data_IF_341397151173
#
_entry.id   IF_341397151173
#
_cell.length_a   1.000
_cell.length_b   1.000
_cell.length_c   1.000
_cell.angle_alpha   90.00
_cell.angle_beta   90.00
_cell.angle_gamma   90.00
#
_symmetry.space_group_name_H-M   'P 1'
#
loop_
_entity.id
_entity.type
_entity.pdbx_description
1 polymer ?
#
# COMPACT_ATOMS: atom_id res chain seq x y z
N UNK A 1 -50.20 5.24 -36.18
CA UNK A 1 -48.86 5.20 -35.47
C UNK A 1 -49.57 5.42 -33.95
N UNK A 2 -49.62 3.71 -33.46
CA UNK A 2 -49.82 3.92 -32.42
C UNK A 2 -48.77 4.34 -30.81
N UNK A 3 -49.12 5.47 -30.47
CA UNK A 3 -47.63 5.69 -29.06
C UNK A 3 -48.22 5.21 -28.36
N UNK A 4 -47.34 4.35 -27.98
CA UNK A 4 -47.29 3.14 -26.58
C UNK A 4 -46.64 4.50 -25.20
N UNK A 5 -47.61 4.90 -24.68
CA UNK A 5 -47.60 5.73 -23.21
C UNK A 5 -46.48 4.52 -22.37
N UNK A 6 -45.20 4.94 -21.90
CA UNK A 6 -44.56 3.91 -21.40
C UNK A 6 -44.20 5.04 -19.86
N UNK A 7 -44.31 4.28 -18.96
CA UNK A 7 -44.64 4.42 -17.22
C UNK A 7 -43.37 3.44 -17.05
N UNK A 8 -42.26 4.65 -16.20
CA UNK A 8 -40.95 3.51 -15.49
C UNK A 8 -41.05 3.66 -13.92
N UNK A 9 -40.83 2.55 -13.73
CA UNK A 9 -41.02 2.31 -12.03
C UNK A 9 -39.41 2.20 -11.99
N UNK A 10 -38.94 3.43 -10.96
CA UNK A 10 -37.46 3.21 -10.41
C UNK A 10 -37.34 3.10 -8.64
N UNK A 11 -36.49 3.06 -8.16
CA UNK A 11 -36.15 2.56 -6.50
C UNK A 11 -36.92 1.18 -6.23
N UNK A 12 -36.89 0.29 -7.08
CA UNK A 12 -37.41 -1.09 -6.94
C UNK A 12 -35.88 -1.93 -6.02
N UNK A 13 -36.16 -3.08 -5.66
CA UNK A 13 -35.29 -4.17 -4.43
C UNK A 13 -34.92 -4.77 -5.82
N UNK A 14 -33.54 -4.80 -6.22
CA UNK A 14 -33.53 -6.21 -6.82
C UNK A 14 -33.73 -7.98 -6.27
N UNK A 15 -33.44 -8.71 -7.33
CA UNK A 15 -34.20 -9.99 -7.11
C UNK A 15 -35.72 -9.80 -6.33
N UNK A 16 -36.20 -8.94 -6.68
CA UNK A 16 -37.75 -8.86 -5.77
C UNK A 16 -38.31 -8.82 -6.74
N UNK A 17 -39.88 -9.78 -6.62
CA UNK A 17 -40.99 -9.71 -7.48
C UNK A 17 -42.21 -8.89 -6.57
N UNK A 18 -42.70 -7.88 -7.55
CA UNK A 18 -43.75 -6.84 -7.42
C UNK A 18 -44.55 -7.52 -8.61
N UNK A 19 -46.16 -6.94 -8.13
CA UNK A 19 -47.24 -6.50 -8.78
C UNK A 19 -47.84 -5.27 -8.71
N UNK A 20 -48.38 -5.17 -10.06
CA UNK A 20 -48.64 -3.54 -11.11
C UNK A 20 -50.09 -3.83 -11.48
N UNK A 21 -50.99 -2.82 -10.92
CA UNK A 21 -52.33 -2.74 -11.93
C UNK A 21 -52.29 -1.25 -12.05
N UNK A 22 -52.98 -1.15 -13.27
CA UNK A 22 -53.52 0.36 -13.76
C UNK A 22 -55.00 0.85 -13.70
N UNK A 23 -55.01 1.57 -13.41
CA UNK A 23 -56.53 2.50 -13.70
C UNK A 23 -56.48 3.93 -14.46
N UNK A 24 -57.59 3.70 -14.89
CA UNK A 24 -57.51 5.72 -15.64
C UNK A 24 -58.22 6.45 -14.64
N UNK A 25 -57.54 7.68 -14.71
CA UNK A 25 -58.50 8.45 -14.03
C UNK A 25 -59.01 9.78 -14.37
N UNK A 26 -59.95 10.09 -14.40
CA UNK A 26 -60.91 11.13 -15.25
C UNK A 26 -61.18 12.40 -14.10
N UNK A 27 -62.13 13.08 -14.22
CA UNK A 27 -62.11 14.29 -13.94
C UNK A 27 -63.59 13.85 -13.25
N UNK A 28 -64.18 12.79 -13.76
CA UNK A 28 -65.50 12.25 -13.18
C UNK A 28 -65.43 10.71 -11.60
N UNK A 29 -63.47 10.38 -11.96
CA UNK A 29 -63.02 9.46 -11.01
C UNK A 29 -62.21 8.80 -11.52
N UNK A 30 -61.44 7.59 -10.75
CA UNK A 30 -60.98 6.81 -11.05
C UNK A 30 -61.98 5.44 -11.37
N UNK A 31 -61.49 5.11 -12.88
CA UNK A 31 -62.14 3.83 -13.13
C UNK A 31 -61.61 2.12 -12.45
N UNK A 32 -62.30 1.72 -13.03
CA UNK A 32 -61.36 0.15 -12.68
C UNK A 32 -60.02 -0.49 -12.70
N UNK A 33 -59.75 -1.01 -12.02
CA UNK A 33 -58.18 -1.39 -11.62
C UNK A 33 -58.09 -2.64 -12.63
N UNK A 34 -57.33 -2.70 -13.43
CA UNK A 34 -56.22 -3.86 -14.76
C UNK A 34 -56.21 -5.16 -13.65
N UNK A 35 -56.06 -5.79 -14.46
CA UNK A 35 -55.36 -7.51 -14.13
C UNK A 35 -53.77 -6.56 -13.17
N UNK A 36 -53.31 -8.01 -12.35
CA UNK A 36 -52.41 -7.58 -11.78
C UNK A 36 -51.11 -8.13 -13.27
N UNK A 37 -49.99 -7.46 -13.30
CA UNK A 37 -48.75 -7.44 -13.93
C UNK A 37 -48.11 -7.94 -12.74
N UNK A 38 -47.26 -9.59 -12.61
CA UNK A 38 -46.35 -9.45 -12.03
C UNK A 38 -45.03 -9.48 -12.66
N UNK A 39 -44.26 -8.76 -12.03
CA UNK A 39 -42.69 -8.70 -12.62
C UNK A 39 -41.96 -8.95 -11.66
N UNK A 40 -40.56 -9.64 -11.70
CA UNK A 40 -39.27 -9.50 -10.96
C UNK A 40 -38.45 -9.08 -11.74
N UNK A 41 -37.59 -8.40 -10.59
CA UNK A 41 -36.57 -7.31 -10.94
C UNK A 41 -35.40 -8.05 -11.11
N UNK A 42 -34.71 -7.94 -12.11
CA UNK A 42 -32.76 -8.43 -12.23
C UNK A 42 -32.11 -8.31 -11.05
N UNK A 43 -31.21 -9.17 -10.85
CA UNK A 43 -30.16 -9.37 -9.44
C UNK A 43 -28.97 -8.35 -10.07
N UNK A 44 -28.66 -7.73 -9.06
CA UNK A 44 -27.42 -6.83 -9.04
C UNK A 44 -26.42 -7.78 -9.98
N UNK A 45 -25.29 -7.13 -11.40
CA UNK A 45 -24.38 -7.70 -11.72
C UNK A 45 -23.18 -6.82 -11.66
N UNK A 46 -22.21 -8.01 -11.47
CA UNK A 46 -21.02 -6.96 -12.05
C UNK A 46 -21.11 -5.42 -13.60
N UNK A 47 -20.63 -4.75 -13.96
CA UNK A 47 -20.66 -3.65 -15.12
C UNK A 47 -20.49 -4.53 -16.22
N UNK A 48 -21.24 -3.88 -17.10
CA UNK A 48 -20.97 -4.53 -18.36
C UNK A 48 -19.53 -4.01 -19.27
N UNK A 49 -18.71 -4.45 -20.09
CA UNK A 49 -17.54 -4.14 -20.63
C UNK A 49 -17.39 -2.75 -21.20
N UNK A 50 -16.67 -1.89 -20.87
CA UNK A 50 -16.48 -0.63 -20.95
C UNK A 50 -16.19 -0.49 -22.46
N UNK A 51 -16.55 0.58 -23.65
CA UNK A 51 -16.59 0.67 -25.21
C UNK A 51 -15.64 1.94 -24.98
N UNK A 52 -13.86 1.23 -25.79
CA UNK A 52 -13.24 2.28 -25.96
C UNK A 52 -13.20 3.34 -27.17
N UNK A 53 -12.99 4.25 -26.82
CA UNK A 53 -13.34 5.83 -27.70
C UNK A 53 -12.62 5.78 -28.56
N UNK A 54 -11.00 6.00 -28.07
CA UNK A 54 -9.74 5.58 -28.74
C UNK A 54 -9.14 5.30 -29.83
N UNK A 55 -8.50 5.88 -30.90
CA UNK A 55 -8.02 5.41 -32.03
C UNK A 55 -7.14 4.23 -31.55
N UNK A 56 -6.14 3.80 -32.41
CA UNK A 56 -5.38 2.73 -32.47
C UNK A 56 -3.79 3.05 -32.98
N UNK A 57 -4.19 4.36 -33.01
CA UNK A 57 -2.26 5.22 -33.08
C UNK A 57 -2.11 6.20 -32.31
N UNK A 58 -1.16 6.11 -31.41
CA UNK A 58 -1.24 7.32 -30.99
C UNK A 58 -0.53 8.49 -31.81
N UNK A 59 -0.86 9.80 -31.47
CA UNK A 59 -0.40 11.06 -31.92
C UNK A 59 1.24 10.92 -31.33
N UNK A 60 1.39 10.40 -30.30
CA UNK A 60 3.03 10.87 -29.52
C UNK A 60 3.54 9.13 -29.41
N UNK A 61 4.96 9.64 -29.57
CA UNK A 61 6.00 9.04 -29.23
C UNK A 61 6.35 7.93 -27.76
N UNK A 62 5.83 8.52 -27.11
CA UNK A 62 6.25 7.89 -25.47
C UNK A 62 5.10 7.96 -24.67
N UNK A 63 3.75 8.34 -25.03
CA UNK A 63 2.70 8.52 -24.41
C UNK A 63 1.41 8.05 -25.28
N UNK A 64 -0.20 7.86 -24.44
CA UNK A 64 -1.25 7.27 -25.12
C UNK A 64 -2.67 7.84 -24.68
N UNK A 65 -3.15 8.48 -24.83
CA UNK A 65 -4.61 8.72 -24.17
C UNK A 65 -5.72 7.75 -24.50
N UNK A 66 -6.08 6.52 -23.32
CA UNK A 66 -7.30 6.00 -23.77
C UNK A 66 -8.64 6.39 -23.11
N UNK A 67 -9.56 6.84 -23.64
CA UNK A 67 -10.75 6.91 -23.77
C UNK A 67 -12.23 6.10 -23.60
N UNK A 68 -12.97 5.84 -22.67
CA UNK A 68 -14.04 4.51 -22.78
C UNK A 68 -15.24 5.33 -22.39
N UNK A 69 -16.40 4.84 -22.88
CA UNK A 69 -17.85 5.20 -22.33
C UNK A 69 -17.81 4.43 -21.09
N UNK A 70 -18.35 5.36 -20.25
CA UNK A 70 -19.58 4.95 -19.22
C UNK A 70 -20.14 3.66 -18.96
N UNK A 71 -19.77 2.56 -18.80
CA UNK A 71 -20.64 1.15 -18.37
C UNK A 71 -21.73 1.02 -18.20
N UNK A 72 -22.39 0.11 -18.44
CA UNK A 72 -24.23 -0.01 -17.73
C UNK A 72 -23.90 -0.57 -16.28
N UNK A 73 -23.98 -0.16 -15.02
CA UNK A 73 -23.54 -0.29 -13.59
C UNK A 73 -24.64 -1.60 -13.32
N UNK A 74 -25.02 -2.18 -14.19
CA UNK A 74 -26.29 -2.76 -13.50
C UNK A 74 -26.43 -3.10 -12.34
N UNK A 75 -27.34 -2.14 -11.88
CA UNK A 75 -27.68 -2.12 -10.31
C UNK A 75 -27.19 -1.46 -9.23
N UNK A 76 -25.32 -1.51 -9.43
CA UNK A 76 -24.66 -1.37 -8.74
C UNK A 76 -23.82 -0.12 -9.04
N UNK A 77 -22.84 1.42 -8.60
CA UNK A 77 -22.62 2.19 -8.93
C UNK A 77 -21.10 1.86 -9.35
N UNK A 78 -20.52 2.04 -10.50
CA UNK A 78 -18.96 1.85 -10.71
C UNK A 78 -18.31 2.50 -9.65
N UNK A 79 -17.32 1.51 -9.37
CA UNK A 79 -16.37 2.07 -8.34
C UNK A 79 -14.62 2.86 -8.71
N UNK A 80 -14.33 2.00 -9.59
CA UNK A 80 -13.34 2.18 -10.16
C UNK A 80 -13.11 1.61 -11.93
N UNK A 81 -11.91 2.08 -12.64
CA UNK A 81 -11.45 1.26 -13.62
C UNK A 81 -10.14 0.81 -13.20
N UNK A 82 -9.94 -0.77 -13.77
CA UNK A 82 -8.88 -0.83 -14.22
C UNK A 82 -8.27 -1.31 -15.17
N UNK A 83 -7.07 -0.60 -15.45
CA UNK A 83 -6.51 -0.88 -16.65
C UNK A 83 -5.26 -1.77 -16.50
N UNK A 84 -4.79 -2.41 -17.25
CA UNK A 84 -4.18 -3.16 -17.64
C UNK A 84 -3.18 -3.35 -18.76
N UNK A 85 -1.85 -2.71 -18.64
CA UNK A 85 -1.42 -2.92 -20.48
C UNK A 85 -0.02 -3.23 -20.29
N UNK A 86 0.68 -3.47 -21.37
CA UNK A 86 2.14 -4.54 -21.64
C UNK A 86 2.42 -3.69 -23.06
N UNK A 87 3.65 -4.23 -23.27
CA UNK A 87 4.21 -4.27 -24.51
C UNK A 87 3.84 -5.58 -25.22
N UNK A 88 3.46 -5.27 -26.65
CA UNK A 88 3.17 -6.53 -27.37
C UNK A 88 4.56 -6.65 -29.06
N UNK A 89 5.08 -7.23 -29.38
CA UNK A 89 5.55 -7.77 -30.43
C UNK A 89 4.46 -8.23 -31.50
N UNK A 90 4.21 -7.44 -32.51
CA UNK A 90 3.27 -7.79 -34.01
C UNK A 90 4.40 -9.03 -34.79
N UNK A 91 3.77 -10.20 -34.96
CA UNK A 91 4.57 -11.14 -35.51
C UNK A 91 3.62 -11.32 -36.76
N UNK A 92 3.70 -12.29 -37.65
CA UNK A 92 3.39 -12.93 -39.02
C UNK A 92 1.96 -13.30 -38.84
N UNK A 93 1.16 -12.86 -39.62
CA UNK A 93 -0.42 -13.49 -39.37
C UNK A 93 -1.70 -12.47 -38.12
N UNK A 94 -0.96 -11.47 -37.97
CA UNK A 94 -1.63 -10.09 -36.97
C UNK A 94 -1.84 -11.01 -35.30
N UNK A 95 -0.76 -11.54 -34.95
CA UNK A 95 -0.63 -12.33 -34.09
C UNK A 95 0.03 -11.27 -33.25
N UNK A 96 -0.27 -11.27 -31.67
CA UNK A 96 0.18 -9.84 -30.78
C UNK A 96 0.63 -11.42 -29.59
N UNK A 97 1.94 -10.95 -29.40
CA UNK A 97 2.58 -11.29 -28.30
C UNK A 97 2.99 -11.15 -26.90
N UNK A 98 3.11 -10.99 -26.17
CA UNK A 98 3.30 -10.13 -24.64
C UNK A 98 4.71 -10.07 -24.66
N UNK A 99 5.39 -8.94 -24.65
CA UNK A 99 7.11 -8.66 -24.64
C UNK A 99 7.40 -8.86 -22.77
N UNK A 100 6.25 -7.71 -22.18
CA UNK A 100 6.92 -6.62 -20.85
C UNK A 100 5.68 -6.97 -20.15
N UNK A 101 6.34 -6.64 -18.95
CA UNK A 101 5.48 -7.32 -17.93
C UNK A 101 4.13 -6.25 -17.62
N UNK A 102 2.97 -6.53 -17.50
CA UNK A 102 2.15 -5.81 -17.62
C UNK A 102 2.07 -4.69 -15.80
N UNK A 103 1.58 -3.74 -16.54
CA UNK A 103 1.53 -2.40 -15.34
C UNK A 103 -0.06 -1.86 -15.01
N UNK A 104 -0.39 -1.75 -14.02
CA UNK A 104 -1.86 -1.63 -13.99
C UNK A 104 -2.02 -0.06 -13.54
N UNK A 105 -3.30 0.55 -14.08
CA UNK A 105 -3.16 2.01 -12.96
C UNK A 105 -5.18 1.38 -12.98
N UNK A 106 -5.15 1.83 -11.41
CA UNK A 106 -6.22 2.28 -11.05
C UNK A 106 -6.73 3.70 -11.18
N UNK A 107 -7.98 4.08 -11.92
CA UNK A 107 -8.72 5.50 -12.05
C UNK A 107 -10.15 5.27 -11.46
N UNK A 108 -9.97 5.99 -10.53
CA UNK A 108 -11.15 6.42 -9.77
C UNK A 108 -12.16 7.72 -9.51
N UNK A 109 -11.31 8.59 -10.15
CA UNK A 109 -11.89 9.91 -11.04
C UNK A 109 -12.19 10.39 -12.01
N UNK A 110 -13.29 10.81 -12.53
CA UNK A 110 -13.72 11.01 -13.63
C UNK A 110 -15.26 11.95 -13.49
N UNK A 111 -14.92 12.98 -14.48
CA UNK A 111 -16.12 13.68 -14.37
C UNK A 111 -16.95 13.38 -15.62
N UNK A 112 -16.70 13.42 -17.16
CA UNK A 112 -17.93 12.72 -17.62
C UNK A 112 -16.90 12.03 -18.42
N UNK A 113 -16.48 11.87 -19.74
CA UNK A 113 -15.61 10.62 -20.05
C UNK A 113 -14.81 10.26 -19.65
N UNK A 114 -14.45 8.57 -18.90
CA UNK A 114 -13.44 8.63 -18.29
C UNK A 114 -12.24 8.21 -19.61
N UNK A 115 -10.86 8.00 -18.75
CA UNK A 115 -9.68 8.55 -19.25
C UNK A 115 -8.45 8.26 -18.66
N UNK A 116 -7.13 7.50 -19.69
CA UNK A 116 -6.52 7.55 -18.69
C UNK A 116 -5.08 8.05 -19.65
N UNK A 117 -3.84 8.49 -19.55
CA UNK A 117 -2.86 8.91 -20.05
C UNK A 117 -1.66 8.12 -19.65
N UNK A 118 -1.46 6.97 -20.51
CA UNK A 118 -0.16 6.31 -20.72
C UNK A 118 1.04 6.89 -20.96
N UNK A 119 1.99 6.72 -20.38
CA UNK A 119 3.48 7.46 -20.10
C UNK A 119 4.58 6.28 -20.40
N UNK A 120 5.93 6.61 -20.71
CA UNK A 120 7.19 5.98 -20.85
C UNK A 120 6.76 4.52 -21.42
N UNK A 121 6.06 5.07 -22.71
CA UNK A 121 5.92 4.33 -23.51
C UNK A 121 7.30 4.09 -25.07
N UNK A 122 7.57 3.20 -25.40
CA UNK A 122 8.66 2.92 -26.30
C UNK A 122 7.87 3.55 -27.91
N UNK A 123 8.83 4.49 -28.61
CA UNK A 123 8.10 4.70 -30.07
C UNK A 123 8.37 3.73 -31.21
N UNK A 124 7.22 4.10 -31.90
CA UNK A 124 6.78 2.59 -33.14
C UNK A 124 6.55 1.44 -32.16
N UNK A 125 6.27 1.26 -31.56
CA UNK A 125 5.90 0.40 -30.42
C UNK A 125 4.37 0.18 -30.30
N UNK A 126 4.22 -1.42 -30.03
CA UNK A 126 2.98 -1.81 -30.16
C UNK A 126 2.70 -2.34 -28.76
N UNK A 127 1.55 -2.29 -28.17
CA UNK A 127 0.83 -2.39 -26.45
C UNK A 127 -0.73 -2.51 -26.98
N UNK A 128 -0.91 -3.62 -25.62
CA UNK A 128 -2.15 -4.01 -25.54
C UNK A 128 -2.42 -3.26 -24.01
N UNK A 129 -4.17 -2.80 -24.25
CA UNK A 129 -4.27 -1.95 -22.63
C UNK A 129 -6.01 -2.82 -22.85
N UNK A 130 -5.81 -3.31 -21.54
CA UNK A 130 -6.97 -4.32 -21.05
C UNK A 130 -8.05 -3.26 -20.06
N UNK A 131 -9.10 -2.74 -19.84
CA UNK A 131 -9.92 -1.85 -19.23
C UNK A 131 -10.93 -2.90 -18.88
N UNK A 132 -11.32 -3.36 -17.65
CA UNK A 132 -12.05 -3.59 -16.96
C UNK A 132 -12.89 -2.72 -15.71
N UNK A 133 -14.62 -2.49 -15.53
CA UNK A 133 -14.94 -1.67 -14.37
C UNK A 133 -15.05 -2.54 -13.39
N UNK A 134 -15.17 -1.54 -12.57
CA UNK A 134 -15.84 -2.61 -10.90
C UNK A 134 -16.28 -1.95 -10.43
N UNK A 135 -17.86 -3.02 -9.82
CA UNK A 135 -18.73 -2.34 -8.89
C UNK A 135 -18.70 -3.66 -7.60
N UNK A 136 -18.99 -2.63 -6.35
CA UNK A 136 -19.20 -4.28 -5.23
C UNK A 136 -19.50 -5.04 -5.60
N UNK A 137 -20.00 -5.66 -7.06
CA UNK A 137 -20.50 -7.11 -7.05
C UNK A 137 -19.34 -7.54 -7.50
N UNK A 138 -18.40 -6.86 -8.83
CA UNK A 138 -17.30 -7.54 -9.06
C UNK A 138 -16.66 -6.81 -10.35
N UNK A 139 -16.14 -7.27 -10.74
CA UNK A 139 -15.18 -6.79 -12.62
C UNK A 139 -16.01 -7.27 -13.82
N UNK A 140 -16.24 -6.07 -14.51
CA UNK A 140 -16.39 -6.56 -16.15
C UNK A 140 -16.04 -7.26 -16.42
N UNK A 141 -16.18 -7.91 -17.94
CA UNK A 141 -15.28 -8.77 -18.60
C UNK A 141 -14.54 -7.85 -19.36
N UNK A 142 -13.00 -7.99 -19.46
CA UNK A 142 -12.13 -6.76 -20.18
C UNK A 142 -12.52 -6.10 -21.64
N UNK A 143 -12.51 -5.30 -21.68
CA UNK A 143 -12.31 -4.61 -23.34
C UNK A 143 -11.05 -4.02 -23.54
N UNK A 144 -10.51 -4.68 -24.68
CA UNK A 144 -8.98 -4.71 -25.20
C UNK A 144 -8.61 -3.87 -26.51
N UNK A 145 -7.72 -3.25 -26.32
CA UNK A 145 -7.16 -2.23 -27.25
C UNK A 145 -6.15 -2.69 -27.55
N UNK A 146 -5.65 -3.12 -29.00
CA UNK A 146 -4.02 -2.64 -29.29
C UNK A 146 -3.67 -1.34 -30.22
N UNK A 147 -3.32 -0.99 -29.75
CA UNK A 147 -2.63 0.59 -30.24
C UNK A 147 -1.11 0.48 -30.46
N UNK A 148 -0.38 1.57 -31.45
CA UNK A 148 0.69 1.94 -31.84
C UNK A 148 1.27 3.09 -31.54
N UNK A 149 2.35 3.22 -31.08
CA UNK A 149 3.00 4.93 -30.54
C UNK A 149 3.58 5.20 -32.05
N UNK A 150 3.60 6.27 -31.88
CA UNK A 150 4.31 7.41 -33.41
C UNK A 150 5.62 7.28 -33.53
N UNK A 151 6.10 7.76 -34.32
CA UNK A 151 7.80 7.86 -34.10
C UNK A 151 8.10 9.20 -34.26
N UNK A 152 9.48 9.05 -33.34
CA UNK A 152 9.70 10.03 -32.72
C UNK A 152 10.51 9.50 -31.80
N UNK A 153 11.89 10.78 -31.40
CA UNK A 153 13.03 10.83 -30.10
C UNK A 153 12.01 11.47 -28.74
N UNK A 154 12.13 10.60 -27.83
CA UNK A 154 11.72 11.05 -26.82
C UNK A 154 12.62 11.84 -25.75
N UNK A 155 12.26 13.34 -25.82
CA UNK A 155 12.81 14.60 -25.21
C UNK A 155 13.61 13.87 -24.11
N UNK A 156 14.90 13.87 -23.75
CA UNK A 156 15.73 13.76 -22.62
C UNK A 156 15.42 14.49 -21.45
N UNK A 157 14.72 15.21 -21.07
CA UNK A 157 14.05 15.73 -20.03
C UNK A 157 12.62 14.90 -19.31
N UNK A 158 11.96 14.59 -20.33
CA UNK A 158 11.56 13.68 -20.01
C UNK A 158 11.45 12.45 -19.63
N UNK A 159 12.74 11.51 -20.13
CA UNK A 159 13.27 10.75 -19.49
C UNK A 159 13.78 10.77 -18.50
N UNK A 160 14.26 11.90 -17.86
CA UNK A 160 14.95 12.36 -16.74
C UNK A 160 14.11 12.72 -15.73
N UNK A 161 12.84 13.34 -15.81
CA UNK A 161 11.72 13.37 -15.29
C UNK A 161 11.04 11.64 -14.87
N UNK A 162 10.79 10.66 -15.60
CA UNK A 162 10.53 9.48 -15.50
C UNK A 162 11.40 8.68 -14.50
N UNK A 163 12.48 9.21 -14.57
CA UNK A 163 13.54 8.55 -13.74
C UNK A 163 13.82 8.93 -12.08
N UNK A 164 13.34 10.13 -12.30
CA UNK A 164 13.24 11.30 -10.84
C UNK A 164 12.40 11.00 -9.90
N UNK A 165 10.77 10.63 -11.08
CA UNK A 165 9.46 10.54 -10.31
C UNK A 165 9.62 8.32 -9.49
N UNK A 166 10.09 8.04 -10.56
CA UNK A 166 10.38 6.22 -10.22
C UNK A 166 11.65 6.65 -9.02
N UNK A 167 12.39 7.39 -8.83
CA UNK A 167 13.06 7.97 -7.32
C UNK A 167 12.49 8.65 -6.13
N UNK A 168 10.90 8.60 -6.44
CA UNK A 168 10.11 9.56 -5.54
C UNK A 168 10.30 9.03 -3.71
N UNK A 169 11.09 7.94 -3.56
CA UNK A 169 11.48 7.83 -2.73
C UNK A 169 13.64 8.18 -2.35
N UNK A 170 14.16 8.56 -3.41
CA UNK A 170 14.41 9.61 -3.88
C UNK A 170 16.11 9.61 -2.99
N UNK A 171 16.39 8.67 -1.91
CA UNK A 171 17.70 9.01 -1.70
C UNK A 171 18.74 8.32 -2.58
N UNK A 172 19.62 9.14 -3.06
CA UNK A 172 20.40 8.79 -3.49
C UNK A 172 21.45 7.73 -3.09
N UNK A 173 21.76 6.42 -3.90
CA UNK A 173 22.47 5.25 -2.73
C UNK A 173 23.80 5.96 -2.02
N UNK A 174 24.14 6.79 -1.91
CA UNK A 174 25.10 7.82 -1.31
C UNK A 174 24.37 8.35 0.26
N UNK A 175 23.40 8.71 -0.09
CA UNK A 175 22.17 9.02 1.07
C UNK A 175 21.59 7.46 2.07
N UNK A 176 21.33 6.76 1.33
CA UNK A 176 21.32 5.55 2.16
C UNK A 176 22.38 5.12 2.55
N UNK A 177 23.69 5.20 2.11
CA UNK A 177 24.94 4.88 2.36
C UNK A 177 25.02 5.38 3.88
N UNK A 178 25.38 7.06 3.68
CA UNK A 178 25.19 8.05 4.73
C UNK A 178 24.12 7.71 5.99
N UNK A 179 23.04 7.11 5.76
CA UNK A 179 22.02 6.91 6.84
C UNK A 179 22.62 5.75 7.86
N UNK A 180 22.98 4.67 6.80
CA UNK A 180 23.78 3.20 7.51
C UNK A 180 24.50 3.32 8.00
N UNK A 181 25.46 4.05 7.55
CA UNK A 181 27.00 5.02 8.38
C UNK A 181 26.20 5.43 9.53
N UNK A 182 25.49 6.36 10.08
CA UNK A 182 25.08 7.74 11.03
C UNK A 182 24.25 6.38 11.93
N UNK A 183 23.33 5.55 11.45
CA UNK A 183 23.19 4.77 12.14
C UNK A 183 23.86 3.32 13.10
N UNK A 184 24.79 2.78 12.41
CA UNK A 184 25.63 1.96 13.06
C UNK A 184 26.70 2.83 13.68
N UNK A 185 27.37 4.06 13.47
CA UNK A 185 27.76 5.20 14.89
C UNK A 185 27.40 5.33 15.96
N UNK A 186 26.05 5.79 15.94
CA UNK A 186 25.09 5.68 16.60
C UNK A 186 24.71 4.47 17.92
N UNK A 187 24.88 3.45 17.11
CA UNK A 187 24.39 2.65 17.79
C UNK A 187 25.81 2.03 18.48
N UNK A 188 27.11 2.25 18.07
CA UNK A 188 28.33 2.22 18.62
C UNK A 188 28.82 3.54 19.63
N UNK A 189 28.46 4.14 19.49
CA UNK A 189 28.43 5.67 20.64
C UNK A 189 27.45 4.60 21.69
N UNK A 190 26.29 4.44 21.35
CA UNK A 190 25.38 3.91 22.31
C UNK A 190 25.71 2.70 23.03
N UNK A 191 26.83 1.40 22.31
CA UNK A 191 27.53 0.82 22.91
C UNK A 191 28.70 1.04 24.17
N UNK A 192 29.30 2.36 23.34
CA UNK A 192 30.74 2.11 24.00
C UNK A 192 29.73 3.34 25.30
N UNK A 193 28.87 4.08 25.57
CA UNK A 193 28.17 5.16 26.72
C UNK A 193 27.70 3.66 27.53
N UNK A 194 26.96 2.56 26.81
CA UNK A 194 26.68 1.82 28.16
C UNK A 194 27.46 0.69 28.84
N UNK A 195 29.12 0.68 27.99
CA UNK A 195 30.17 -0.01 28.46
C UNK A 195 30.67 0.83 29.15
N UNK A 196 30.78 1.93 29.36
CA UNK A 196 31.48 3.15 30.49
C UNK A 196 30.47 3.38 31.34
N UNK A 197 29.25 3.55 31.39
CA UNK A 197 28.23 3.49 32.17
C UNK A 197 28.09 2.21 33.26
N UNK A 198 28.40 1.12 32.74
CA UNK A 198 27.91 -0.62 32.73
C UNK A 198 29.00 -1.50 33.51
N UNK A 199 30.00 -0.94 32.57
CA UNK A 199 31.43 -1.96 32.55
C UNK A 199 32.87 -1.45 32.99
N UNK A 200 32.40 0.02 33.22
CA UNK A 200 34.11 1.09 33.45
C UNK A 200 35.30 0.43 32.26
N UNK A 201 34.64 0.43 31.51
CA UNK A 201 35.30 0.07 29.32
C UNK A 201 34.78 0.70 28.68
N UNK A 202 35.49 0.73 27.66
CA UNK A 202 35.20 1.48 26.34
C UNK A 202 36.17 2.77 25.62
N UNK A 203 36.05 3.52 24.17
CA UNK A 203 36.80 4.62 24.16
C UNK A 203 36.34 5.74 25.17
N UNK A 204 35.38 5.95 25.30
CA UNK A 204 34.56 6.88 26.42
C UNK A 204 36.29 7.03 27.53
N UNK A 205 36.26 6.37 27.66
CA UNK A 205 36.60 5.36 29.50
C UNK A 205 38.36 5.72 29.01
N UNK A 206 38.94 4.98 28.01
CA UNK A 206 40.12 5.35 27.60
C UNK A 206 40.73 6.72 27.56
N UNK A 207 39.88 7.80 26.96
CA UNK A 207 40.06 9.08 26.74
C UNK A 207 40.22 9.67 28.07
N UNK A 208 39.05 9.11 29.08
CA UNK A 208 39.22 10.41 30.28
C UNK A 208 40.59 9.47 31.08
N UNK A 209 40.70 8.20 31.00
CA UNK A 209 42.44 8.03 31.85
C UNK A 209 43.61 8.01 31.30
N UNK A 210 43.44 8.51 29.62
CA UNK A 210 44.40 9.14 28.93
C UNK A 210 45.05 10.39 29.23
N UNK A 211 44.10 11.51 29.69
CA UNK A 211 43.93 12.82 29.71
C UNK A 211 44.51 13.48 31.26
N UNK A 212 44.52 12.42 32.21
CA UNK A 212 44.28 12.82 33.82
C UNK A 212 45.72 12.33 33.87
N UNK A 213 47.01 12.80 33.87
CA UNK A 213 48.06 12.66 35.11
C UNK A 213 49.51 12.88 34.05
N UNK A 214 49.75 14.09 34.53
CA UNK A 214 50.81 14.24 34.07
C UNK A 214 51.83 14.38 35.36
N UNK A 215 53.57 13.98 34.93
CA UNK A 215 54.36 13.88 35.15
C UNK A 215 54.62 12.94 36.70
N UNK A 216 55.86 11.94 37.04
CA UNK A 216 56.55 12.16 38.34
C UNK A 216 57.90 13.43 38.13
N UNK A 217 58.36 13.92 39.44
CA UNK A 217 59.31 13.73 39.96
C UNK A 217 59.88 13.98 41.44
N UNK A 218 60.89 13.07 42.18
CA UNK A 218 62.50 12.61 41.67
C UNK A 218 62.67 12.12 42.98
N UNK A 219 63.60 11.51 42.94
CA UNK A 219 64.77 11.33 44.37
C UNK A 219 65.55 10.13 44.06
N UNK A 220 67.12 10.14 44.19
CA UNK A 220 67.62 9.71 43.30
C UNK A 220 68.91 8.20 43.77
N UNK A 221 69.65 7.70 43.19
CA UNK A 221 70.97 6.91 43.77
C UNK A 221 70.53 5.69 43.90
N UNK A 222 72.17 5.31 43.38
CA UNK A 222 73.54 3.72 43.59
C UNK A 222 72.49 2.80 42.84
N UNK A 223 73.25 2.42 42.01
CA UNK A 223 74.49 1.51 41.47
C UNK A 223 74.45 0.27 41.64
N UNK A 224 75.39 -0.35 40.94
CA UNK A 224 75.93 -1.55 40.58
C UNK A 224 75.62 -2.56 40.24
N UNK A 225 75.85 -2.83 38.80
CA UNK A 225 76.26 -4.34 38.33
C UNK A 225 75.83 -5.86 38.49
N UNK A 226 75.63 -6.28 37.66
CA UNK A 226 76.34 -7.68 36.81
C UNK A 226 75.36 -8.81 37.11
N UNK A 227 75.28 -9.34 35.00
CA UNK A 227 75.64 -10.79 35.45
C UNK A 227 74.36 -11.58 35.21
N UNK A 228 73.78 -12.26 34.03
CA UNK A 228 74.25 -13.10 33.03
C UNK A 228 73.77 -14.62 33.63
N UNK A 229 73.06 -15.19 32.60
CA UNK A 229 72.57 -16.51 31.48
C UNK A 229 71.59 -17.25 32.53
N UNK A 230 70.49 -17.51 32.18
CA UNK A 230 69.95 -19.17 31.46
C UNK A 230 69.13 -19.80 32.31
N UNK A 231 68.04 -20.34 31.56
CA UNK A 231 67.38 -21.89 31.71
C UNK A 231 66.44 -22.06 32.60
N UNK A 232 65.19 -22.03 32.21
CA UNK A 232 64.80 -23.62 31.73
C UNK A 232 64.03 -24.25 32.76
N UNK A 233 62.73 -24.20 32.77
CA UNK A 233 61.99 -25.57 33.65
C UNK A 233 62.52 -26.30 34.35
N UNK A 234 61.55 -26.64 36.17
CA UNK A 234 60.46 -27.80 36.33
C UNK A 234 60.32 -27.55 37.65
N UNK A 235 59.15 -28.52 37.82
CA UNK A 235 58.59 -28.96 39.22
C UNK A 235 59.31 -29.73 40.02
N UNK A 236 58.00 -30.36 41.24
CA UNK A 236 57.65 -29.71 42.03
C UNK A 236 57.99 -29.79 43.57
N UNK A 237 57.49 -29.65 44.72
CA UNK A 237 57.03 -30.81 45.44
C UNK A 237 55.57 -29.72 46.76
N UNK A 238 55.47 -31.83 47.31
CA UNK A 238 54.46 -31.88 47.98
C UNK A 238 54.15 -32.06 49.21
N UNK A 239 53.30 -31.57 49.98
CA UNK A 239 52.88 -32.60 51.42
C UNK A 239 51.43 -31.59 52.19
N UNK A 240 50.70 -32.24 52.89
CA UNK A 240 50.11 -33.68 52.86
C UNK A 240 48.75 -33.42 54.55
N UNK A 241 47.77 -34.04 54.35
CA UNK A 241 46.50 -34.54 54.99
C UNK A 241 45.97 -33.40 55.74
N UNK A 242 45.01 -33.80 56.11
CA UNK A 242 43.70 -34.63 56.51
C UNK A 242 41.84 -34.06 56.49
N UNK A 243 41.04 -35.10 55.94
CA UNK A 243 39.62 -34.90 56.53
C UNK A 243 38.75 -33.96 57.22
N UNK A 244 37.74 -33.85 57.31
CA UNK A 244 36.69 -35.08 56.65
C UNK A 244 35.40 -33.98 56.79
N UNK A 245 34.53 -34.80 55.99
CA UNK A 245 32.91 -34.49 56.71
C UNK A 245 31.91 -33.56 56.62
N UNK A 246 30.47 -33.68 55.90
CA UNK A 246 29.16 -33.29 55.64
C UNK A 246 28.22 -31.75 55.27
N UNK A 247 27.37 -32.73 54.92
CA UNK A 247 26.37 -32.17 54.47
C UNK A 247 25.28 -31.88 55.55
N UNK A 248 24.50 -30.51 55.43
CA UNK A 248 23.21 -31.16 54.96
C UNK A 248 22.35 -29.13 54.03
N UNK A 249 22.03 -29.38 52.96
CA UNK A 249 20.36 -29.88 52.78
C UNK A 249 19.82 -28.31 53.42
N UNK A 250 18.67 -27.72 53.01
CA UNK A 250 17.34 -27.61 52.79
C UNK A 250 16.71 -26.96 52.12
N UNK A 251 16.04 -27.60 51.16
CA UNK A 251 14.88 -26.58 50.17
C UNK A 251 13.97 -26.14 50.74
N UNK A 252 12.97 -24.78 50.56
CA UNK A 252 11.46 -25.00 50.40
C UNK A 252 10.82 -24.26 49.02
N UNK A 253 9.96 -25.05 48.54
CA UNK A 253 9.12 -25.02 47.02
C UNK A 253 8.04 -24.02 47.20
N UNK A 254 7.56 -23.39 46.52
CA UNK A 254 6.43 -22.60 46.30
C UNK A 254 5.69 -21.59 44.97
N UNK A 255 5.26 -23.07 44.09
CA UNK A 255 4.67 -22.57 42.59
C UNK A 255 3.17 -22.26 42.81
N UNK A 256 3.26 -20.60 42.47
CA UNK A 256 1.77 -20.73 41.22
C UNK A 256 1.44 -19.26 40.78
N UNK A 257 0.98 -19.67 39.72
CA UNK A 257 0.23 -19.22 38.39
C UNK A 257 -0.89 -17.12 39.03
N UNK A 258 -0.35 -16.68 37.62
CA UNK A 258 -1.37 -15.47 37.73
C UNK A 258 -1.47 -15.03 36.52
N UNK A 259 -2.34 -15.55 35.32
CA UNK A 259 -3.25 -15.03 33.91
C UNK A 259 -3.90 -13.35 34.11
N UNK A 260 -3.37 -12.88 33.33
CA UNK A 260 -4.73 -11.41 33.54
C UNK A 260 -4.92 -10.75 31.83
N UNK A 261 -5.81 -11.07 31.77
CA UNK A 261 -6.64 -10.52 30.25
C UNK A 261 -7.22 -9.25 30.76
N UNK A 262 -7.04 -8.35 29.75
CA UNK A 262 -7.51 -6.69 30.09
C UNK A 262 -8.23 -6.59 28.08
N UNK A 263 -9.42 -6.61 28.06
CA UNK A 263 -10.09 -6.39 27.04
C UNK A 263 -10.55 -4.75 27.35
N UNK A 264 -10.56 -4.10 25.96
CA UNK A 264 -11.22 -2.56 26.19
C UNK A 264 -12.83 -2.28 25.02
N UNK A 265 -13.31 -1.83 25.43
CA UNK A 265 -14.59 -1.56 24.91
C UNK A 265 -15.21 0.06 25.24
N UNK A 266 -16.01 0.55 24.73
CA UNK A 266 -16.17 2.01 24.30
C UNK A 266 -16.83 2.79 25.47
N UNK A 267 -16.98 3.67 25.76
CA UNK A 267 -17.96 4.99 26.44
C UNK A 267 -18.32 5.75 25.19
N UNK A 268 -20.21 5.69 25.32
CA UNK A 268 -20.97 6.69 24.57
C UNK A 268 -21.29 7.35 25.37
N UNK A 269 -21.31 8.59 24.79
CA UNK A 269 -22.21 10.16 25.28
C UNK A 269 -22.50 10.77 24.15
N UNK A 270 -24.25 10.66 24.03
CA UNK A 270 -25.12 11.49 23.44
C UNK A 270 -25.23 12.51 24.09
N UNK A 271 -25.50 13.61 22.60
CA UNK A 271 -25.94 14.68 23.04
C UNK A 271 -27.57 15.02 21.69
N UNK A 272 -28.28 15.15 22.27
CA UNK A 272 -29.51 15.90 21.77
C UNK A 272 -30.00 16.98 21.33
N UNK A 273 -29.98 17.56 19.90
CA UNK A 273 -30.96 18.49 19.99
C UNK A 273 -31.82 18.40 18.74
N UNK A 274 -33.02 19.13 18.96
CA UNK A 274 -34.26 18.66 18.40
C UNK A 274 -34.25 19.47 17.25
N UNK A 275 -35.00 18.73 16.24
CA UNK A 275 -36.39 19.56 15.53
C UNK A 275 -36.25 20.76 14.69
N UNK A 276 -36.31 20.56 13.51
CA UNK A 276 -37.32 21.26 12.73
C UNK A 276 -37.86 20.74 11.16
N UNK A 277 -39.26 20.13 11.37
CA UNK A 277 -40.35 20.17 10.12
C UNK A 277 -40.44 21.58 8.67
N UNK A 278 -40.28 21.64 8.24
CA UNK A 278 -40.61 22.93 6.99
C UNK A 278 -41.10 21.78 6.26
N UNK A 279 -42.91 21.89 5.67
CA UNK A 279 -43.29 21.68 4.93
C UNK A 279 -43.40 22.88 3.67
N UNK A 280 -43.27 22.86 1.73
CA UNK A 280 -44.64 22.97 1.02
C UNK A 280 -44.60 24.64 0.51
N UNK A 281 -44.16 25.06 -0.10
CA UNK A 281 -44.50 25.72 -1.27
C UNK A 281 -44.43 25.55 -3.31
N UNK A 282 -44.98 24.81 -3.54
CA UNK A 282 -46.46 24.74 -4.42
C UNK A 282 -46.09 26.52 -5.12
N UNK A 283 -45.21 26.60 -6.49
CA UNK A 283 -45.84 28.01 -7.09
C UNK A 283 -45.49 27.47 -8.90
N UNK A 284 -46.83 27.84 -9.02
CA UNK A 284 -47.20 28.06 -10.38
C UNK A 284 -46.81 29.12 -11.48
N UNK A 285 -46.77 29.38 -12.80
CA UNK A 285 -47.20 30.39 -13.74
C UNK A 285 -45.58 30.51 -13.89
N UNK A 286 -45.18 30.41 -15.61
CA UNK A 286 -46.34 31.01 -16.65
C UNK A 286 -45.42 29.66 -17.94
#
# INVERSE_FOLDING_TARGET
>A
MDRADTVTVDGLEPKRKYWFRFAAHSAVGTGPYSDALTRETPPEMAPDPPIVLSNENSMYPNKYEIRWAMPRDNGRPVRHFRVTYFKVDKRPGNNFVRVEEPKVIQVTEWHNVPRVELRGLSPESYYRAEIEAYNDIGYSKPESLVFRTARGEVPEEERAGQQARLSSLGLPLTTIIIIVVAAVLLVLLLLDVVCYLRFHWGFLYCLRHACGGGRPPTKPTATDDAKSSKELLSTPDEKTRDAAEDTPMIDTKGLKDGKHDMKFEPADKNHSLKGSKSSIAKDSMV
#
